data_IF_975340935154
#
_entry.id   IF_975340935154
#
_cell.length_a   1.000
_cell.length_b   1.000
_cell.length_c   1.000
_cell.angle_alpha   90.00
_cell.angle_beta   90.00
_cell.angle_gamma   90.00
#
_symmetry.space_group_name_H-M   'P 1'
#
loop_
_entity.id
_entity.type
_entity.pdbx_description
1 polymer ?
#
# COMPACT_ATOMS: atom_id res chain seq x y z
N UNK A 1 -0.90 3.50 12.93
CA UNK A 1 -1.02 2.38 12.93
C UNK A 1 -2.33 1.81 12.88
N UNK A 2 -2.48 0.99 12.18
CA UNK A 2 -4.77 0.91 11.88
C UNK A 2 -5.15 -0.05 13.05
N UNK A 3 -4.25 -1.13 13.77
CA UNK A 3 -4.79 -1.76 15.33
C UNK A 3 -4.93 -1.14 16.45
N UNK A 4 -4.74 0.36 16.54
CA UNK A 4 -4.94 0.91 17.42
C UNK A 4 -6.35 1.81 17.04
N UNK A 5 -6.79 1.57 15.98
CA UNK A 5 -8.60 2.12 15.83
C UNK A 5 -8.95 0.60 15.39
N UNK A 6 -8.51 -0.51 16.06
CA UNK A 6 -9.45 -1.90 16.15
C UNK A 6 -9.93 -2.35 15.23
N UNK A 7 -8.79 -2.26 13.71
CA UNK A 7 -8.25 -3.26 12.85
C UNK A 7 -7.43 -4.71 13.26
N UNK A 8 -7.84 -5.60 12.64
CA UNK A 8 -6.67 -6.84 12.90
C UNK A 8 -5.80 -6.57 11.16
N UNK A 9 -4.88 -6.65 11.45
CA UNK A 9 -3.83 -6.45 10.41
C UNK A 9 -2.90 -7.17 10.31
N UNK A 10 -2.68 -7.29 9.40
CA UNK A 10 -1.53 -8.62 9.13
C UNK A 10 -0.17 -7.60 8.08
N UNK A 11 1.10 -7.77 8.35
CA UNK A 11 1.91 -7.20 8.34
C UNK A 11 2.85 -8.11 7.27
N UNK A 12 3.16 -8.34 5.93
CA UNK A 12 4.13 -9.35 5.36
C UNK A 12 5.70 -8.64 4.69
N UNK A 13 6.70 -9.13 5.24
CA UNK A 13 7.80 -8.74 4.97
C UNK A 13 8.76 -10.03 4.55
N UNK A 14 9.63 -10.31 4.05
CA UNK A 14 10.79 -11.28 3.50
C UNK A 14 11.96 -11.30 4.61
N UNK A 15 12.43 -9.82 4.71
CA UNK A 15 13.19 -9.99 5.95
C UNK A 15 13.34 -10.98 7.22
N UNK A 16 13.60 -11.46 7.73
CA UNK A 16 13.67 -11.59 9.34
C UNK A 16 13.74 -11.04 10.03
N UNK A 17 14.76 -10.02 10.06
CA UNK A 17 15.41 -8.75 10.81
C UNK A 17 14.41 -7.56 10.58
N UNK A 18 13.44 -7.56 9.43
CA UNK A 18 12.65 -6.45 9.44
C UNK A 18 11.44 -7.14 10.26
N UNK A 19 11.07 -8.44 9.94
CA UNK A 19 9.75 -9.22 11.08
C UNK A 19 9.99 -8.77 12.17
N UNK A 20 11.06 -8.50 13.01
CA UNK A 20 11.76 -8.83 14.40
C UNK A 20 12.02 -7.37 14.58
N UNK A 21 11.97 -5.95 14.07
CA UNK A 21 11.88 -4.98 14.04
C UNK A 21 10.62 -4.61 13.82
N UNK A 22 9.58 -4.57 13.24
CA UNK A 22 8.16 -4.61 12.65
C UNK A 22 7.47 -4.85 14.19
N UNK A 23 7.87 -5.80 14.53
CA UNK A 23 7.22 -6.45 15.75
C UNK A 23 7.41 -6.14 17.50
N UNK A 24 8.41 -5.57 17.47
CA UNK A 24 9.09 -4.63 18.52
C UNK A 24 8.18 -3.45 18.60
N UNK A 25 8.46 -3.20 17.18
CA UNK A 25 8.08 -1.04 16.78
C UNK A 25 6.44 -1.38 17.27
N UNK A 26 5.43 -2.79 17.15
CA UNK A 26 4.56 -2.46 17.12
C UNK A 26 3.92 -3.19 18.27
N UNK A 27 4.17 -3.65 19.14
CA UNK A 27 4.49 -4.07 20.44
C UNK A 27 4.72 -2.82 21.55
N UNK A 28 5.62 -2.54 20.87
CA UNK A 28 6.02 -0.81 21.53
C UNK A 28 4.78 -0.04 21.59
N UNK A 29 3.93 0.32 20.40
CA UNK A 29 2.95 0.94 20.09
C UNK A 29 1.67 0.83 20.48
N UNK A 30 1.47 -0.28 20.74
CA UNK A 30 0.42 -1.07 20.83
C UNK A 30 0.17 -0.81 22.85
N UNK A 31 2.07 -1.16 23.38
CA UNK A 31 1.99 -0.49 24.88
C UNK A 31 1.70 0.70 25.16
N UNK A 32 2.00 1.37 24.16
CA UNK A 32 2.49 3.00 24.82
C UNK A 32 2.09 3.82 23.32
N UNK A 33 0.80 3.85 22.88
CA UNK A 33 0.43 4.43 21.70
C UNK A 33 0.97 6.27 21.25
N UNK A 34 2.13 6.32 20.38
CA UNK A 34 2.49 7.18 20.02
C UNK A 34 1.20 9.04 19.32
N UNK A 35 1.38 9.96 19.91
CA UNK A 35 0.55 10.69 19.31
C UNK A 35 0.14 10.69 18.16
N UNK A 36 1.08 10.48 17.29
CA UNK A 36 1.48 10.61 15.41
C UNK A 36 0.27 9.49 15.10
N UNK A 37 -0.53 8.96 15.64
CA UNK A 37 -1.36 7.27 15.44
C UNK A 37 -2.29 8.31 15.38
N UNK A 38 -2.88 8.92 16.03
CA UNK A 38 -4.34 9.43 16.27
C UNK A 38 -5.18 10.87 15.52
N UNK A 39 -4.05 11.32 14.74
CA UNK A 39 -4.86 12.99 13.98
C UNK A 39 -5.15 13.44 14.42
N UNK A 40 -6.42 14.24 14.52
CA UNK A 40 -7.03 15.44 15.12
C UNK A 40 -8.03 14.90 16.19
N UNK A 41 -8.44 13.62 15.74
CA UNK A 41 -9.09 12.69 16.64
C UNK A 41 -8.67 11.87 18.17
N UNK A 42 -9.09 12.64 19.01
CA UNK A 42 -8.45 11.80 20.39
C UNK A 42 -8.57 10.52 20.34
N UNK A 43 -7.85 9.90 21.00
CA UNK A 43 -7.55 8.11 21.32
C UNK A 43 -8.90 7.99 20.93
N UNK A 44 -8.82 6.83 20.17
CA UNK A 44 -10.36 6.08 19.78
C UNK A 44 -10.71 5.02 21.18
N UNK A 45 -12.20 5.68 21.50
CA UNK A 45 -12.75 4.70 22.87
C UNK A 45 -12.75 3.48 22.45
N UNK A 46 -12.35 2.86 20.84
CA UNK A 46 -12.17 1.19 20.36
C UNK A 46 -11.25 0.63 21.05
N UNK A 47 -11.53 -0.77 21.30
CA UNK A 47 -11.12 -1.50 21.81
C UNK A 47 -9.64 -1.64 21.21
N UNK A 48 -8.01 -1.71 20.80
CA UNK A 48 -7.12 -1.91 20.22
C UNK A 48 -7.38 -3.49 19.58
N UNK A 49 -6.96 -3.40 18.06
CA UNK A 49 -7.74 -4.87 16.87
C UNK A 49 -5.98 -5.16 17.64
N UNK A 50 -5.73 -6.22 16.70
CA UNK A 50 -4.71 -7.53 16.51
C UNK A 50 -3.64 -7.09 15.47
N UNK A 51 -2.00 -7.02 16.09
CA UNK A 51 -1.24 -7.27 14.38
C UNK A 51 -0.45 -8.44 14.64
N UNK A 52 -0.60 -9.03 13.65
CA UNK A 52 0.22 -10.25 13.36
C UNK A 52 1.54 -10.02 11.77
N UNK A 53 2.90 -10.12 12.22
CA UNK A 53 3.61 -10.12 11.30
C UNK A 53 4.36 -11.15 11.20
N UNK A 54 4.61 -11.18 9.88
CA UNK A 54 4.28 -13.06 8.64
C UNK A 54 5.28 -12.49 7.96
N UNK A 55 6.65 -13.34 8.44
CA UNK A 55 7.99 -13.72 7.03
C UNK A 55 7.55 -14.13 5.87
N UNK A 56 7.32 -13.90 4.95
CA UNK A 56 7.35 -14.09 3.67
C UNK A 56 7.40 -13.34 2.26
N UNK A 57 7.12 -14.04 1.14
CA UNK A 57 7.23 -13.73 -0.32
C UNK A 57 5.89 -13.30 -0.12
N UNK A 58 5.24 -11.64 -1.01
CA UNK A 58 4.39 -11.49 -1.11
C UNK A 58 3.76 -12.29 -2.86
N UNK A 59 4.60 -12.85 -3.40
CA UNK A 59 4.17 -13.40 -4.87
C UNK A 59 4.49 -15.04 -4.56
N UNK A 60 4.08 -15.17 -3.03
CA UNK A 60 3.98 -16.50 -2.50
C UNK A 60 3.00 -16.76 -2.28
N UNK A 61 2.05 -18.11 -1.93
CA UNK A 61 1.13 -18.15 -1.40
C UNK A 61 1.17 -18.79 0.04
N UNK A 62 1.83 -19.23 0.35
CA UNK A 62 2.67 -20.21 1.99
C UNK A 62 2.16 -19.28 3.07
N UNK A 63 2.18 -18.12 2.93
CA UNK A 63 2.53 -17.45 4.33
C UNK A 63 0.76 -17.00 4.52
N UNK A 64 -0.66 -16.94 3.33
CA UNK A 64 -1.69 -16.99 3.58
C UNK A 64 -2.77 -17.32 4.40
N UNK A 65 -2.04 -18.45 5.04
CA UNK A 65 -2.54 -19.97 5.81
C UNK A 65 -2.29 -18.97 7.08
N UNK A 66 -1.16 -18.45 7.40
CA UNK A 66 -0.80 -17.56 8.69
C UNK A 66 -1.46 -16.66 8.70
N UNK A 67 -2.15 -15.74 7.74
CA UNK A 67 -2.65 -14.36 8.06
C UNK A 67 -4.44 -15.01 7.77
N UNK A 68 -5.02 -16.49 8.11
CA UNK A 68 -6.58 -16.58 8.08
C UNK A 68 -7.11 -17.25 6.78
N UNK A 69 -6.00 -17.41 6.17
CA UNK A 69 -6.76 -17.69 4.48
C UNK A 69 -8.04 -16.82 3.66
N UNK A 70 -8.14 -15.82 4.75
CA UNK A 70 -9.07 -14.63 4.22
C UNK A 70 -8.49 -13.93 3.50
N UNK A 71 -9.35 -13.14 2.45
CA UNK A 71 -9.27 -11.60 2.30
C UNK A 71 -9.11 -10.15 2.73
N UNK A 72 -8.63 -9.07 2.32
CA UNK A 72 -8.58 -8.32 3.36
C UNK A 72 -9.85 -7.20 2.79
N UNK A 73 -10.19 -6.49 3.81
CA UNK A 73 -11.17 -5.35 3.70
C UNK A 73 -10.58 -4.13 3.42
N UNK A 74 -9.02 -4.28 3.45
CA UNK A 74 -8.27 -2.77 3.26
C UNK A 74 -6.48 -3.45 2.58
N UNK A 75 -6.10 -3.16 1.86
CA UNK A 75 -4.86 -3.22 1.68
C UNK A 75 -4.37 -1.94 1.63
N UNK A 76 -2.93 -1.77 2.33
CA UNK A 76 -2.63 -0.13 2.28
C UNK A 76 -0.86 -0.13 1.68
N UNK A 77 -1.00 -0.02 0.50
CA UNK A 77 0.39 0.27 -0.48
C UNK A 77 1.07 1.35 -0.42
N UNK A 78 2.37 1.53 0.68
CA UNK A 78 3.40 2.44 1.22
C UNK A 78 4.52 1.76 0.56
N UNK A 79 5.50 1.69 -0.02
CA UNK A 79 6.76 2.01 -0.90
C UNK A 79 7.26 0.50 -0.97
N UNK A 80 6.02 -0.32 -1.27
CA UNK A 80 5.92 -1.30 -1.49
C UNK A 80 5.98 -1.49 -3.15
N UNK A 81 5.21 -1.25 -3.71
CA UNK A 81 4.65 -1.19 -5.58
C UNK A 81 5.96 -0.53 -5.89
N UNK A 82 6.89 0.85 -5.34
CA UNK A 82 8.22 1.49 -5.75
C UNK A 82 9.21 0.63 -5.62
N UNK A 83 9.56 -0.57 -4.83
CA UNK A 83 10.68 -1.05 -4.80
C UNK A 83 10.84 -2.26 -5.53
N UNK A 84 9.28 -3.02 -5.91
CA UNK A 84 9.41 -3.82 -7.14
C UNK A 84 10.08 -3.46 -7.84
N UNK A 85 10.98 -4.55 -8.77
CA UNK A 85 11.33 -4.48 -10.09
C UNK A 85 10.33 -3.90 -11.04
N UNK A 86 9.65 -3.13 -12.53
CA UNK A 86 9.55 -2.77 -13.06
C UNK A 86 8.58 -4.11 -13.78
N UNK A 87 9.08 -5.17 -14.13
CA UNK A 87 8.71 -6.32 -14.32
C UNK A 87 7.61 -6.91 -13.40
N UNK A 88 7.58 -6.78 -12.08
CA UNK A 88 6.59 -7.37 -11.12
C UNK A 88 5.39 -6.64 -10.94
N UNK A 89 5.19 -5.71 -11.67
CA UNK A 89 3.69 -4.89 -11.56
C UNK A 89 2.33 -5.33 -11.98
N UNK A 90 2.70 -6.09 -13.19
CA UNK A 90 1.66 -6.93 -13.11
C UNK A 90 1.36 -8.22 -12.67
N UNK A 91 2.35 -8.98 -12.07
CA UNK A 91 2.25 -10.02 -11.23
C UNK A 91 1.67 -9.45 -9.66
N UNK A 92 1.83 -7.45 -9.56
CA UNK A 92 1.50 -7.51 -8.02
C UNK A 92 0.10 -7.08 -7.86
N UNK A 93 -0.64 -6.11 -9.37
CA UNK A 93 -1.90 -5.79 -9.64
C UNK A 93 -2.90 -7.72 -9.28
N UNK A 94 -2.26 -8.73 -9.73
CA UNK A 94 -2.94 -10.21 -9.64
C UNK A 94 -3.06 -10.17 -8.25
N UNK A 95 -2.18 -10.34 -7.40
CA UNK A 95 -2.18 -10.58 -6.41
C UNK A 95 -2.90 -9.40 -5.37
N UNK A 96 -2.98 -8.15 -5.85
CA UNK A 96 -3.82 -7.75 -5.07
C UNK A 96 -5.39 -7.53 -5.23
N UNK A 97 -5.49 -7.96 -6.14
CA UNK A 97 -7.03 -8.29 -6.84
C UNK A 97 -7.51 -10.18 -6.23
N UNK A 98 -6.41 -10.71 -6.15
CA UNK A 98 -6.96 -11.75 -5.27
C UNK A 98 -6.76 -11.87 -3.95
N UNK A 99 -6.11 -10.68 -3.09
CA UNK A 99 -6.40 -10.74 -1.77
C UNK A 99 -7.28 -9.79 -1.47
N UNK A 100 -7.72 -8.74 -2.22
CA UNK A 100 -8.11 -7.70 -1.67
C UNK A 100 -9.96 -8.43 -1.59
N UNK A 101 -11.04 -7.82 -1.02
CA UNK A 101 -12.17 -8.69 -0.40
C UNK A 101 -12.96 -7.58 -1.52
N UNK A 102 -14.52 -8.44 -1.84
CA UNK A 102 -14.82 -7.57 -3.18
C UNK A 102 -15.49 -6.56 -2.65
N UNK A 103 -15.74 -6.35 -1.82
CA UNK A 103 -16.09 -5.10 -1.09
C UNK A 103 -15.26 -3.55 -0.57
N UNK A 104 -14.00 -4.59 -0.41
CA UNK A 104 -12.62 -3.97 -0.09
C UNK A 104 -11.90 -2.98 -0.72
N UNK A 105 -10.74 -2.43 0.10
CA UNK A 105 -10.14 -1.05 -0.53
C UNK A 105 -8.84 -1.38 -0.68
N UNK A 106 -8.43 -1.15 -1.80
CA UNK A 106 -6.55 -0.81 -1.91
C UNK A 106 -6.60 0.66 -1.72
N UNK A 107 -6.04 0.84 -0.53
CA UNK A 107 -5.21 2.28 -0.29
C UNK A 107 -3.63 2.44 -0.67
N UNK A 108 -3.40 3.64 -1.78
CA UNK A 108 -1.86 3.67 -1.94
C UNK A 108 -1.66 4.74 -1.73
N UNK A 109 -0.43 5.24 -0.97
CA UNK A 109 0.44 6.08 -0.75
C UNK A 109 1.41 6.55 -2.01
N UNK A 110 1.31 7.12 -2.83
CA UNK A 110 1.58 6.84 -3.94
C UNK A 110 2.93 8.02 -3.79
N UNK A 111 4.20 7.14 -3.99
CA UNK A 111 5.90 7.88 -3.60
C UNK A 111 6.73 6.86 -4.79
N UNK A 112 7.29 7.41 -5.31
CA UNK A 112 8.17 8.91 -5.54
C UNK A 112 7.83 9.54 -6.61
N UNK A 113 6.65 10.45 -6.68
CA UNK A 113 6.08 11.23 -7.99
C UNK A 113 6.89 12.54 -8.72
N UNK A 114 7.82 12.93 -8.06
CA UNK A 114 8.64 14.22 -8.41
C UNK A 114 9.48 13.36 -8.97
N UNK A 115 10.13 11.99 -9.55
CA UNK A 115 11.53 11.22 -10.00
C UNK A 115 11.00 11.01 -11.63
N UNK A 116 12.17 10.99 -12.46
CA UNK A 116 11.64 10.90 -13.23
C UNK A 116 11.88 9.38 -13.73
N UNK A 117 10.87 9.26 -14.93
CA UNK A 117 10.39 7.68 -15.22
C UNK A 117 11.47 6.75 -15.70
N UNK A 118 12.87 7.54 -16.13
CA UNK A 118 13.96 7.05 -16.74
C UNK A 118 14.83 6.77 -15.06
N UNK A 119 14.59 7.05 -14.46
CA UNK A 119 15.81 7.22 -13.13
C UNK A 119 15.85 5.92 -12.37
N UNK A 120 16.96 5.46 -11.93
CA UNK A 120 17.13 4.25 -11.85
C UNK A 120 16.64 3.95 -10.01
N UNK A 121 15.99 2.84 -10.00
CA UNK A 121 15.63 2.52 -8.56
C UNK A 121 15.86 1.62 -8.05
N UNK A 122 15.75 0.61 -6.92
CA UNK A 122 14.49 1.37 -5.87
C UNK A 122 14.87 2.38 -5.15
N UNK A 123 13.83 3.17 -4.64
CA UNK A 123 12.15 3.45 -5.31
C UNK A 123 12.32 3.75 -6.51
N UNK A 124 11.32 3.57 -7.40
CA UNK A 124 11.30 3.31 -9.09
C UNK A 124 10.35 4.68 -9.24
N UNK A 125 10.29 5.21 -9.75
CA UNK A 125 9.27 6.21 -10.18
C UNK A 125 7.93 5.84 -10.72
N UNK A 126 6.87 6.42 -10.08
CA UNK A 126 5.39 6.35 -10.12
C UNK A 126 4.35 7.05 -10.60
N UNK A 127 5.15 8.19 -11.13
CA UNK A 127 4.29 8.63 -11.63
C UNK A 127 3.41 8.56 -12.83
N UNK A 128 1.95 8.30 -12.90
CA UNK A 128 1.04 7.85 -13.53
C UNK A 128 0.90 6.38 -13.33
N UNK A 129 2.00 5.60 -12.85
CA UNK A 129 2.13 4.14 -13.13
C UNK A 129 0.75 3.44 -12.35
N UNK A 130 0.39 3.76 -11.27
CA UNK A 130 -1.15 3.41 -10.54
C UNK A 130 -2.28 3.17 -11.70
N UNK A 131 -2.02 4.63 -12.20
CA UNK A 131 -3.14 5.01 -12.94
C UNK A 131 -3.39 3.61 -14.10
N UNK A 132 -1.62 3.40 -14.86
CA UNK A 132 -1.68 3.08 -15.63
C UNK A 132 -1.99 1.55 -15.59
N UNK A 133 -1.51 0.89 -14.65
CA UNK A 133 -1.66 -0.60 -14.37
C UNK A 133 -3.19 -0.61 -13.45
N UNK A 134 -4.05 0.06 -12.51
CA UNK A 134 -5.25 -0.17 -12.23
C UNK A 134 -6.73 -0.23 -12.56
N UNK A 135 -6.29 1.26 -13.36
CA UNK A 135 -7.47 1.83 -14.32
C UNK A 135 -7.30 1.41 -15.79
N UNK A 136 -6.03 1.78 -16.29
CA UNK A 136 -6.28 1.37 -17.93
C UNK A 136 -5.64 0.10 -18.33
N UNK A 137 -5.45 -1.10 -16.83
CA UNK A 137 -5.05 -2.33 -17.62
C UNK A 137 -4.02 -2.47 -18.42
N UNK A 138 -2.81 -1.56 -18.43
CA UNK A 138 -1.33 -1.21 -19.01
C UNK A 138 -0.81 -2.01 -18.39
N UNK A 139 0.84 -2.23 -17.65
CA UNK A 139 2.29 -3.25 -17.55
C UNK A 139 3.02 -2.25 -16.30
N UNK A 140 2.18 -0.97 -16.29
CA UNK A 140 3.36 0.71 -15.61
C UNK A 140 4.80 0.55 -15.88
N UNK A 141 5.12 -0.09 -17.16
CA UNK A 141 6.48 0.62 -17.19
C UNK A 141 6.16 1.73 -18.25
N UNK A 142 6.23 3.02 -17.95
CA UNK A 142 5.90 4.24 -18.27
C UNK A 142 7.33 5.05 -19.02
N UNK A 143 7.11 5.24 -19.83
CA UNK A 143 8.24 6.52 -21.03
C UNK A 143 7.95 7.58 -20.68
N UNK A 144 6.30 8.01 -20.60
CA UNK A 144 6.22 9.28 -20.26
C UNK A 144 4.81 9.22 -19.60
N UNK A 145 4.20 9.86 -19.15
CA UNK A 145 2.63 10.07 -18.84
C UNK A 145 1.70 9.81 -19.84
N UNK A 146 0.83 9.31 -19.56
CA UNK A 146 -0.47 8.97 -20.27
C UNK A 146 -1.26 9.69 -20.09
N UNK A 147 -2.52 10.61 -21.58
CA UNK A 147 -3.67 10.67 -20.77
C UNK A 147 -4.33 9.58 -20.39
N UNK A 148 -5.10 9.84 -19.09
CA UNK A 148 -6.07 9.18 -18.47
C UNK A 148 -7.19 9.14 -19.09
N UNK A 149 -7.66 8.05 -19.51
CA UNK A 149 -9.08 7.75 -20.44
C UNK A 149 -10.46 6.79 -19.35
N UNK A 150 -11.12 7.65 -19.46
CA UNK A 150 -12.50 6.94 -18.63
C UNK A 150 -12.55 5.49 -18.90
N UNK A 151 -12.47 4.95 -20.00
CA UNK A 151 -13.28 3.68 -20.45
C UNK A 151 -11.80 2.55 -20.46
N UNK A 152 -10.54 2.70 -19.40
CA UNK A 152 -10.08 1.78 -19.76
C UNK A 152 -10.00 0.48 -19.19
N UNK A 153 -9.53 -0.67 -19.68
CA UNK A 153 -9.66 -2.48 -19.33
C UNK A 153 -9.05 -2.73 -18.15
N UNK A 154 -8.59 -1.74 -17.02
CA UNK A 154 -8.46 -1.96 -15.61
C UNK A 154 -9.14 -2.95 -14.65
N UNK A 155 -8.89 -3.82 -13.77
CA UNK A 155 -9.49 -4.50 -13.05
C UNK A 155 -10.33 -3.47 -11.82
N UNK A 156 -9.56 -1.97 -11.68
CA UNK A 156 -10.06 -1.32 -10.43
C UNK A 156 -10.26 -0.06 -11.17
N UNK A 157 -11.12 0.60 -10.08
CA UNK A 157 -11.57 2.07 -10.12
C UNK A 157 -10.97 2.68 -9.30
N UNK A 158 -10.94 4.21 -9.49
CA UNK A 158 -9.88 5.27 -8.32
C UNK A 158 -11.16 5.98 -8.16
N UNK A 159 -11.36 5.95 -6.92
CA UNK A 159 -13.05 6.60 -5.79
C UNK A 159 -12.29 7.62 -5.55
N UNK A 160 -10.75 8.03 -4.67
CA UNK A 160 -10.35 9.15 -4.45
C UNK A 160 -9.12 8.98 -4.43
N UNK A 161 -8.71 10.72 -4.71
CA UNK A 161 -7.39 10.98 -5.09
C UNK A 161 -7.14 12.32 -4.34
N UNK A 162 -6.16 12.45 -3.45
CA UNK A 162 -5.95 13.67 -2.85
C UNK A 162 -4.42 13.57 -2.25
N UNK A 163 -4.27 15.24 -2.19
CA UNK A 163 -3.15 15.12 -1.21
C UNK A 163 -3.03 15.14 0.30
N UNK A 164 -1.89 14.38 1.02
CA UNK A 164 -2.60 13.99 2.66
C UNK A 164 -1.88 15.15 2.73
N UNK A 165 -2.91 15.77 4.34
CA UNK A 165 -2.31 16.90 5.09
C UNK A 165 -0.57 16.67 5.44
N UNK A 166 -0.21 15.54 5.76
CA UNK A 166 1.12 15.52 6.72
C UNK A 166 1.91 14.48 5.19
N UNK A 167 3.00 15.51 5.17
CA UNK A 167 3.68 14.75 3.80
C UNK A 167 5.34 14.69 4.35
N UNK A 168 6.24 13.54 3.67
CA UNK A 168 7.88 13.61 3.93
C UNK A 168 8.58 14.77 2.82
N UNK A 169 8.19 16.11 3.31
CA UNK A 169 9.35 16.60 2.37
C UNK A 169 10.57 16.22 1.78
N UNK A 170 11.36 15.91 3.09
CA UNK A 170 12.76 15.69 2.83
C UNK A 170 12.65 14.13 1.76
N UNK A 171 11.96 13.86 1.72
CA UNK A 171 12.16 11.98 1.02
C UNK A 171 10.86 12.20 -0.38
N UNK A 172 9.78 12.82 -0.48
CA UNK A 172 8.73 12.97 -1.12
C UNK A 172 8.86 14.08 -2.33
N UNK A 173 9.58 14.73 -1.78
CA UNK A 173 9.51 16.37 -2.20
C UNK A 173 8.17 16.92 -2.26
N UNK A 174 7.28 16.81 -1.43
CA UNK A 174 6.19 17.16 -1.21
C UNK A 174 5.23 16.59 -2.01
N UNK A 175 5.24 15.83 -3.25
CA UNK A 175 4.47 15.00 -4.46
C UNK A 175 3.78 14.14 -3.74
N UNK A 176 3.82 13.58 -2.67
CA UNK A 176 2.93 12.44 -2.38
C UNK A 176 1.84 12.11 -2.39
N UNK A 177 0.81 11.53 -2.87
CA UNK A 177 -0.91 11.51 -3.28
C UNK A 177 -1.22 10.26 -2.59
N UNK A 178 -2.37 10.20 -1.75
CA UNK A 178 -3.14 8.92 -1.68
C UNK A 178 -4.05 8.26 -2.71
N UNK A 179 -4.21 7.26 -2.90
CA UNK A 179 -5.43 6.84 -3.95
C UNK A 179 -6.15 6.16 -3.42
N UNK A 180 -7.30 5.95 -3.48
CA UNK A 180 -8.14 4.75 -2.87
C UNK A 180 -8.97 4.09 -4.18
N UNK A 181 -8.73 3.05 -3.71
CA UNK A 181 -9.49 1.85 -5.32
C UNK A 181 -9.90 0.76 -4.92
N UNK A 182 -11.28 0.74 -5.72
CA UNK A 182 -12.36 -0.44 -5.17
C UNK A 182 -11.78 -1.50 -6.80
N UNK A 183 -12.75 -2.56 -6.56
CA UNK A 183 -12.67 -3.04 -7.82
C UNK A 183 -13.79 -2.68 -8.68
N UNK A 184 -13.63 -2.64 -10.36
CA UNK A 184 -14.27 -2.26 -11.19
C UNK A 184 -15.80 -3.23 -11.28
#
# INVERSE_FOLDING_TARGET
MLALHGFEVHGLEVSHKGCEVAENYAAAELKEPSEYNFGSSRKSSRSTGSINIIEGDFFSREWEARAGGDRFDLIFDYTFLCALLPEMREPWVARIRQLLAPKGVLVCLEFPLHKPLDAPGPPWALSGVYWDLLAEGGHGMLQKEKEKTGNGRGLFQRVEYFKPRRNHEQFGGGTDMMSVWTWK
#
